data_IF_842053994924
#
_entry.id   IF_842053994924
#
_cell.length_a   1.000
_cell.length_b   1.000
_cell.length_c   1.000
_cell.angle_alpha   90.00
_cell.angle_beta   90.00
_cell.angle_gamma   90.00
#
_symmetry.space_group_name_H-M   'P 1'
#
loop_
_entity.id
_entity.type
_entity.pdbx_description
1 polymer ?
#
# COMPACT_ATOMS: atom_id res chain seq x y z
N UNK A 1 19.14 6.80 -5.09
CA UNK A 1 18.20 5.76 -5.76
C UNK A 1 17.07 5.59 -4.92
N UNK A 2 15.84 5.21 -5.29
CA UNK A 2 14.96 4.87 -4.91
C UNK A 2 14.55 3.79 -3.63
N UNK A 3 13.86 4.20 -2.33
CA UNK A 3 13.45 3.01 -1.94
C UNK A 3 12.20 2.73 -2.16
N UNK A 4 11.55 1.18 -1.82
CA UNK A 4 10.09 1.43 -1.85
C UNK A 4 10.07 0.62 -0.25
N UNK A 5 9.24 0.09 0.63
CA UNK A 5 9.07 0.01 2.05
C UNK A 5 7.87 -0.51 1.56
N UNK A 6 7.74 -1.86 1.83
CA UNK A 6 6.38 -2.96 1.70
C UNK A 6 5.86 -3.26 3.06
N UNK A 7 4.73 -2.57 3.27
CA UNK A 7 4.21 -3.07 4.06
C UNK A 7 2.50 -3.96 4.19
N UNK A 8 3.12 -5.18 4.87
CA UNK A 8 1.91 -6.31 4.48
C UNK A 8 0.38 -6.48 5.42
N UNK A 9 -0.40 -7.26 5.01
CA UNK A 9 -1.39 -7.19 5.02
C UNK A 9 -1.86 -7.65 6.95
N UNK A 10 -2.61 -7.65 7.21
CA UNK A 10 -3.36 -8.09 8.97
C UNK A 10 -2.40 -9.27 9.15
N UNK A 11 -2.01 -9.08 10.39
CA UNK A 11 -1.58 -10.71 10.52
C UNK A 11 -2.43 -11.87 10.63
N UNK A 12 -3.37 -12.03 11.24
CA UNK A 12 -4.46 -12.66 11.34
C UNK A 12 -5.05 -13.77 9.88
N UNK A 13 -4.89 -12.49 8.75
CA UNK A 13 -5.02 -13.27 7.77
C UNK A 13 -3.91 -13.49 6.79
N UNK A 14 -3.04 -14.06 7.46
CA UNK A 14 -2.00 -14.45 6.83
C UNK A 14 -0.86 -13.60 6.12
N UNK A 15 -0.82 -12.56 7.10
CA UNK A 15 -0.38 -11.53 7.01
C UNK A 15 1.37 -11.84 7.74
N UNK A 16 2.33 -10.46 7.13
CA UNK A 16 4.00 -10.60 7.71
C UNK A 16 4.65 -10.21 6.44
N UNK A 17 5.75 -9.72 6.78
CA UNK A 17 6.32 -9.91 5.33
C UNK A 17 7.09 -10.69 4.26
N UNK A 18 6.85 -12.00 4.57
CA UNK A 18 6.88 -13.04 3.95
C UNK A 18 5.27 -13.27 3.04
N UNK A 19 4.36 -12.38 3.53
CA UNK A 19 3.20 -12.82 2.72
C UNK A 19 3.64 -12.63 1.39
N UNK A 20 2.51 -13.72 0.58
CA UNK A 20 2.69 -14.15 -1.02
C UNK A 20 2.80 -12.26 -1.81
N UNK A 21 2.11 -11.80 -1.74
CA UNK A 21 2.17 -10.37 -2.45
C UNK A 21 3.07 -9.99 -2.60
N UNK A 22 3.46 -9.55 -0.76
CA UNK A 22 4.38 -9.04 -0.63
C UNK A 22 5.33 -9.58 -0.98
N UNK A 23 5.79 -10.85 -1.12
CA UNK A 23 7.10 -11.38 -1.60
C UNK A 23 7.41 -11.50 -2.91
N UNK A 24 6.14 -11.35 -3.68
CA UNK A 24 6.32 -11.29 -4.98
C UNK A 24 6.51 -10.44 -5.79
N UNK A 25 5.98 -8.98 -5.38
CA UNK A 25 6.38 -7.49 -4.84
C UNK A 25 8.52 -7.64 -4.74
N UNK A 26 8.21 -7.79 -3.94
CA UNK A 26 9.56 -7.89 -3.31
C UNK A 26 10.83 -8.09 -4.30
N UNK A 27 10.40 -9.96 -4.99
CA UNK A 27 11.66 -10.48 -5.39
C UNK A 27 11.31 -9.62 -6.73
N UNK A 28 10.11 -8.95 -7.33
CA UNK A 28 10.26 -8.42 -9.17
C UNK A 28 11.27 -7.07 -8.70
N UNK A 29 11.00 -6.30 -7.51
CA UNK A 29 11.80 -5.02 -7.28
C UNK A 29 13.36 -4.86 -7.27
N UNK A 30 13.90 -6.49 -6.66
CA UNK A 30 14.82 -7.08 -7.13
C UNK A 30 15.36 -6.56 -8.02
N UNK A 31 14.94 -6.83 -9.09
CA UNK A 31 15.48 -7.06 -10.48
C UNK A 31 15.16 -5.35 -11.28
N UNK A 32 14.76 -4.11 -10.18
CA UNK A 32 14.77 -2.90 -11.25
C UNK A 32 15.57 -2.11 -10.83
N UNK A 33 15.66 -0.88 -10.55
CA UNK A 33 16.55 0.98 -9.93
C UNK A 33 15.54 0.61 -8.29
N UNK A 34 14.51 0.15 -7.66
CA UNK A 34 13.92 0.96 -6.69
C UNK A 34 14.16 -0.93 -5.74
N UNK A 35 14.89 0.04 -4.71
CA UNK A 35 15.63 -0.85 -3.81
C UNK A 35 14.47 -1.08 -2.67
N UNK A 36 13.78 -2.71 -2.60
CA UNK A 36 12.69 -2.90 -1.73
C UNK A 36 13.06 -3.16 -0.36
N UNK A 37 12.26 -2.88 1.02
CA UNK A 37 12.56 -2.89 2.12
C UNK A 37 11.29 -3.87 2.58
N UNK A 38 11.45 -4.94 3.34
CA UNK A 38 10.10 -5.93 4.25
C UNK A 38 10.51 -5.90 5.65
N UNK A 39 9.26 -5.47 6.44
CA UNK A 39 9.48 -5.42 7.83
C UNK A 39 7.97 -6.41 8.11
N UNK A 40 8.29 -6.29 9.51
CA UNK A 40 6.92 -7.16 10.15
C UNK A 40 6.60 -5.92 10.99
N UNK A 41 5.44 -5.36 11.16
CA UNK A 41 4.51 -4.75 12.09
C UNK A 41 4.69 -5.37 13.47
N UNK A 42 5.60 -4.43 14.78
CA UNK A 42 5.52 -4.62 15.90
C UNK A 42 4.09 -4.87 16.34
N UNK A 43 2.95 -4.72 16.04
CA UNK A 43 2.01 -4.82 16.65
C UNK A 43 0.26 -4.40 15.39
N UNK A 44 -0.35 -5.05 15.42
CA UNK A 44 -1.76 -4.84 14.86
C UNK A 44 -2.46 -3.46 15.26
N UNK A 45 -1.75 -2.80 16.28
CA UNK A 45 -2.68 -0.98 16.71
C UNK A 45 -1.97 -0.32 15.11
N UNK A 46 -3.06 0.40 14.91
CA UNK A 46 -2.57 1.29 13.77
C UNK A 46 -1.10 2.68 13.96
N UNK A 47 -1.95 2.77 15.28
CA UNK A 47 -0.38 3.69 15.81
C UNK A 47 0.67 3.32 15.67
N UNK A 48 0.91 1.87 16.26
CA UNK A 48 2.45 1.02 16.35
C UNK A 48 3.05 0.88 14.93
N UNK A 49 1.73 0.20 13.91
CA UNK A 49 2.60 0.06 12.78
C UNK A 49 2.67 1.26 11.76
N UNK A 50 2.21 2.42 11.88
CA UNK A 50 2.43 3.79 11.92
C UNK A 50 3.66 4.29 12.03
N UNK A 51 3.77 4.59 13.42
CA UNK A 51 5.75 4.35 14.19
C UNK A 51 6.42 3.43 13.02
N UNK A 52 6.39 2.41 13.46
CA UNK A 52 7.55 1.19 12.68
C UNK A 52 8.27 1.27 10.85
N UNK A 53 6.55 2.39 10.14
CA UNK A 53 6.38 2.44 8.96
C UNK A 53 7.64 3.71 8.88
N UNK A 54 7.04 4.67 9.79
CA UNK A 54 7.89 5.86 9.58
C UNK A 54 9.31 5.78 9.79
N UNK A 55 9.97 4.82 11.26
CA UNK A 55 11.21 4.04 11.23
C UNK A 55 12.04 3.79 9.91
N UNK A 56 11.22 3.00 9.12
CA UNK A 56 11.84 2.07 7.91
C UNK A 56 11.80 3.01 6.70
N UNK A 57 10.92 4.46 6.91
CA UNK A 57 11.09 5.75 6.04
C UNK A 57 12.73 6.33 6.25
N UNK A 58 12.71 6.50 7.32
CA UNK A 58 13.77 7.38 7.95
C UNK A 58 15.06 6.88 7.70
N UNK A 59 15.10 5.39 7.95
CA UNK A 59 16.45 4.12 7.64
C UNK A 59 16.53 4.64 5.88
N UNK A 60 15.86 4.89 4.88
CA UNK A 60 16.08 4.92 3.62
C UNK A 60 16.70 6.50 3.39
N UNK A 61 18.31 6.02 2.54
CA UNK A 61 18.89 7.25 1.90
C UNK A 61 18.17 8.05 1.16
N UNK A 62 16.91 7.57 0.19
CA UNK A 62 16.24 8.29 -0.91
C UNK A 62 15.18 8.58 -0.68
N UNK A 63 14.51 8.90 -1.63
CA UNK A 63 13.08 9.20 -1.70
C UNK A 63 12.42 7.66 -1.51
N UNK A 64 11.13 7.50 -0.60
CA UNK A 64 10.62 6.21 -0.72
C UNK A 64 9.51 6.25 -1.53
N UNK A 65 8.73 5.24 -2.37
CA UNK A 65 7.21 4.61 -2.59
C UNK A 65 6.85 3.66 -1.55
N UNK A 66 5.65 3.79 -0.85
CA UNK A 66 5.52 2.75 -0.17
C UNK A 66 3.83 2.32 -0.39
N UNK A 67 4.53 0.69 -0.66
CA UNK A 67 3.50 0.03 -1.55
C UNK A 67 3.02 -0.85 0.00
N UNK A 68 1.34 -0.84 0.03
CA UNK A 68 1.07 -1.35 0.90
C UNK A 68 -0.09 -2.33 0.29
N UNK A 69 -0.51 -3.55 0.95
CA UNK A 69 -1.31 -4.36 0.79
C UNK A 69 -2.26 -4.65 2.08
N UNK A 70 -3.58 -4.62 2.25
CA UNK A 70 -4.83 -4.67 3.01
C UNK A 70 -4.67 -3.45 4.03
N UNK A 71 -4.54 -4.18 5.54
CA UNK A 71 -4.07 -3.58 6.40
C UNK A 71 -2.49 -2.34 6.26
N UNK A 72 -1.69 -3.29 5.66
CA UNK A 72 -0.41 -2.57 5.22
C UNK A 72 -0.70 -1.26 4.27
N UNK A 73 -1.65 -1.33 3.42
CA UNK A 73 -1.79 -0.38 2.58
C UNK A 73 -2.62 1.29 3.44
N UNK A 74 -3.80 0.69 4.08
CA UNK A 74 -4.56 1.41 5.30
C UNK A 74 -3.10 2.04 6.32
N UNK A 75 -2.35 1.69 6.49
CA UNK A 75 -1.30 2.55 7.30
C UNK A 75 -0.42 3.00 6.26
N UNK A 76 -0.58 2.58 4.91
CA UNK A 76 0.41 3.78 3.91
C UNK A 76 -0.37 4.58 4.13
N UNK A 77 -1.42 4.69 3.68
CA UNK A 77 -2.60 5.92 3.38
C UNK A 77 -2.73 6.73 4.70
N UNK A 78 -2.26 6.49 5.82
CA UNK A 78 -2.16 7.60 7.05
C UNK A 78 -1.18 7.83 7.04
N UNK A 79 -0.12 8.22 6.23
CA UNK A 79 1.44 8.27 6.37
C UNK A 79 1.53 9.30 5.10
N UNK A 80 2.02 10.63 5.45
CA UNK A 80 2.73 11.75 4.09
C UNK A 80 3.69 12.11 5.00
N UNK A 81 4.76 11.65 4.81
CA UNK A 81 6.55 11.91 5.21
C UNK A 81 6.56 12.45 4.18
N UNK A 82 7.90 13.56 4.72
CA UNK A 82 8.06 14.19 2.87
C UNK A 82 9.02 13.15 2.54
N UNK A 83 9.47 12.04 2.64
CA UNK A 83 10.35 11.55 1.91
C UNK A 83 9.84 10.76 1.38
N UNK A 84 8.44 10.58 1.29
CA UNK A 84 7.43 10.12 0.46
C UNK A 84 7.62 10.19 -0.93
N UNK A 85 7.67 9.41 -1.87
CA UNK A 85 7.07 9.94 -3.46
C UNK A 85 6.04 9.56 -3.82
N UNK A 86 5.52 8.97 -3.66
CA UNK A 86 4.17 8.05 -3.77
C UNK A 86 3.69 6.93 -2.95
N UNK A 87 2.43 6.51 -3.59
CA UNK A 87 1.83 5.05 -2.41
C UNK A 87 1.32 4.38 -3.32
N UNK A 88 1.79 2.93 -3.53
CA UNK A 88 0.90 2.35 -4.30
C UNK A 88 -0.11 1.00 -3.18
N UNK A 89 -1.32 1.55 -2.94
CA UNK A 89 -2.52 0.97 -2.37
C UNK A 89 -3.10 -0.13 -2.61
N UNK A 90 -2.82 -1.38 -2.11
CA UNK A 90 -2.88 -2.86 -2.58
C UNK A 90 -4.42 -3.21 -1.95
N UNK A 91 -5.86 -2.96 -3.10
CA UNK A 91 -6.77 -3.80 -2.11
C UNK A 91 -7.24 -3.36 -0.28
N UNK A 92 -6.97 -1.50 -0.26
CA UNK A 92 -6.81 -0.86 0.74
C UNK A 92 -8.11 -0.95 1.81
N UNK A 93 -7.43 -1.19 3.10
CA UNK A 93 -8.74 -1.64 4.18
C UNK A 93 -8.89 -0.26 4.48
N UNK A 94 -9.61 1.25 3.78
CA UNK A 94 -10.03 1.85 3.85
C UNK A 94 -11.50 2.28 4.76
N UNK A 95 -12.06 1.42 4.45
CA UNK A 95 -13.51 1.37 5.33
C UNK A 95 -13.39 0.00 6.28
N UNK A 96 -14.28 0.41 7.21
CA UNK A 96 -14.73 -1.00 8.45
C UNK A 96 -15.40 -1.81 7.72
N UNK A 97 -15.44 -2.88 7.25
CA UNK A 97 -16.41 -3.93 6.77
C UNK A 97 -17.28 -4.45 7.76
N UNK A 98 -18.60 -4.03 7.28
CA UNK A 98 -19.54 -4.13 8.53
C UNK A 98 -19.83 -5.76 8.73
N UNK A 99 -18.79 -6.70 8.94
CA UNK A 99 -18.86 -7.95 9.49
C UNK A 99 -17.27 -7.74 10.61
N UNK A 100 -16.81 -6.85 10.78
CA UNK A 100 -15.89 -6.50 11.68
C UNK A 100 -16.31 -5.96 13.13
N UNK A 101 -16.02 -6.25 14.27
CA UNK A 101 -16.33 -6.20 15.14
C UNK A 101 -16.17 -4.57 15.69
N UNK A 102 -17.24 -4.03 16.04
CA UNK A 102 -16.57 -2.95 16.73
C UNK A 102 -15.34 -2.37 17.94
N UNK A 103 -15.02 -3.60 18.14
CA UNK A 103 -14.13 -3.79 19.35
C UNK A 103 -12.90 -4.57 18.29
N UNK A 104 -12.70 -4.28 16.87
CA UNK A 104 -11.64 -4.40 16.20
C UNK A 104 -10.88 -3.30 16.74
N UNK A 105 -9.23 -3.28 16.77
CA UNK A 105 -8.08 -2.69 16.88
C UNK A 105 -8.13 -1.29 15.63
N UNK A 106 -8.38 -2.16 14.34
CA UNK A 106 -8.65 -1.48 13.37
C UNK A 106 -9.69 -0.30 13.33
N UNK A 107 -9.53 0.90 13.21
CA UNK A 107 -10.67 1.63 12.70
C UNK A 107 -9.83 2.91 11.50
N UNK A 108 -9.51 2.69 10.45
CA UNK A 108 -9.09 3.50 8.81
C UNK A 108 -9.54 4.99 9.19
N UNK A 109 -8.71 6.08 9.15
CA UNK A 109 -9.07 7.23 8.90
C UNK A 109 -10.41 7.57 7.73
N UNK A 110 -11.52 8.02 8.07
CA UNK A 110 -12.37 8.43 7.16
C UNK A 110 -12.30 9.20 5.87
N UNK A 111 -11.47 9.64 6.41
CA UNK A 111 -10.19 10.60 5.00
C UNK A 111 -8.95 10.24 5.20
N UNK A 112 -8.41 9.46 4.43
CA UNK A 112 -6.73 9.27 4.57
C UNK A 112 -6.04 10.50 4.06
N UNK A 113 -5.24 10.95 5.02
CA UNK A 113 -4.45 12.29 4.43
C UNK A 113 -3.56 12.28 3.36
N UNK A 114 -4.01 11.30 2.42
CA UNK A 114 -3.03 11.15 1.28
C UNK A 114 -4.29 11.66 0.33
N UNK A 115 -4.97 11.31 0.60
CA UNK A 115 -6.20 11.75 -0.33
C UNK A 115 -5.76 13.35 -1.32
N UNK A 116 -5.65 14.22 -0.56
CA UNK A 116 -5.35 15.86 -0.78
C UNK A 116 -4.03 15.77 -0.87
N UNK A 117 -3.10 14.75 -1.16
CA UNK A 117 -1.56 15.05 -1.16
C UNK A 117 -1.87 15.17 -2.26
N UNK A 118 -0.74 15.99 -3.09
CA UNK A 118 -0.51 16.05 -4.84
C UNK A 118 1.02 15.00 -5.22
N UNK A 119 0.83 14.52 -4.00
CA UNK A 119 2.04 13.50 -5.14
C UNK A 119 1.65 12.14 -5.40
N UNK A 120 1.74 11.71 -6.81
CA UNK A 120 1.13 10.30 -7.02
C UNK A 120 0.39 8.99 -6.22
N UNK A 121 -0.93 7.94 -6.62
CA UNK A 121 -0.79 7.46 -5.91
C UNK A 121 -1.64 6.34 -7.25
N UNK A 122 -1.52 5.14 -6.46
CA UNK A 122 -2.41 3.93 -7.61
C UNK A 122 -2.65 3.22 -6.27
N UNK A 123 -4.37 3.12 -6.41
CA UNK A 123 -5.61 2.32 -5.78
C UNK A 123 -5.82 1.13 -6.41
N UNK A 124 -5.32 -0.23 -6.16
CA UNK A 124 -5.34 -1.33 -7.04
C UNK A 124 -6.72 -2.24 -5.60
N UNK A 125 -7.73 -2.82 -7.20
CA UNK A 125 -8.82 -3.45 -6.20
C UNK A 125 -8.69 -4.52 -6.74
N UNK A 126 -9.59 -5.42 -6.03
CA UNK A 126 -9.94 -7.03 -6.34
C UNK A 126 -11.24 -6.93 -7.18
N UNK A 127 -11.63 -7.59 -8.43
CA UNK A 127 -12.84 -7.16 -8.75
C UNK A 127 -14.33 -8.27 -7.76
N UNK A 128 -14.21 -9.13 -7.10
CA UNK A 128 -14.43 -9.80 -6.48
C UNK A 128 -13.88 -10.36 -4.72
N UNK A 129 -13.46 -8.85 -4.52
CA UNK A 129 -13.56 -8.69 -2.83
C UNK A 129 -14.63 -8.63 -2.51
N UNK A 130 -14.89 -9.03 -1.28
CA UNK A 130 -16.09 -9.09 -0.43
C UNK A 130 -15.74 -8.14 0.40
N UNK A 131 -14.38 -7.98 0.55
CA UNK A 131 -14.70 -6.68 1.67
C UNK A 131 -13.98 -5.63 1.65
N UNK A 132 -13.22 -4.97 0.27
CA UNK A 132 -12.55 -4.18 -0.30
C UNK A 132 -12.97 -3.74 -1.52
N UNK A 133 -13.87 -3.81 -1.99
CA UNK A 133 -14.63 -4.26 -3.79
C UNK A 133 -14.20 -2.63 -4.05
N UNK A 134 -14.16 -2.63 -5.59
CA UNK A 134 -14.39 -0.99 -5.74
C UNK A 134 -15.72 -0.22 -5.76
N UNK A 135 -16.71 -1.07 -4.95
CA UNK A 135 -18.14 -0.76 -4.39
C UNK A 135 -18.06 0.01 -3.36
N UNK A 136 -16.57 -0.52 -2.32
CA UNK A 136 -16.67 0.30 -1.33
C UNK A 136 -14.77 1.22 -0.91
N UNK A 137 -14.30 1.03 -2.01
CA UNK A 137 -13.06 1.15 -2.01
C UNK A 137 -13.35 2.78 -2.77
N UNK A 138 -13.86 2.75 -4.49
CA UNK A 138 -14.42 3.92 -5.30
C UNK A 138 -14.96 5.01 -4.46
N UNK A 139 -15.88 5.14 -3.85
CA UNK A 139 -16.33 6.62 -2.69
C UNK A 139 -15.63 6.51 -2.65
N UNK A 140 -14.63 6.49 -2.15
CA UNK A 140 -13.25 6.71 -0.56
C UNK A 140 -12.23 7.50 -1.49
N UNK A 141 -12.00 6.79 -2.50
CA UNK A 141 -10.75 7.60 -3.51
C UNK A 141 -11.41 8.30 -4.52
N UNK A 142 -12.79 8.65 -4.83
CA UNK A 142 -13.19 9.17 -5.85
C UNK A 142 -12.43 11.06 -6.02
N UNK A 143 -11.95 11.24 -5.07
CA UNK A 143 -11.97 12.83 -4.87
C UNK A 143 -10.50 13.27 -4.55
N UNK A 144 -9.47 11.88 -4.37
CA UNK A 144 -8.16 11.90 -4.48
C UNK A 144 -7.62 12.23 -5.58
N UNK A 145 -6.86 13.36 -5.02
CA UNK A 145 -6.06 14.45 -6.02
C UNK A 145 -4.50 12.85 -6.67
N UNK A 146 -4.11 13.21 -7.55
CA UNK A 146 -3.32 12.14 -9.08
C UNK A 146 -3.19 10.97 -8.07
N UNK A 147 -4.47 10.30 -8.53
CA UNK A 147 -5.21 8.74 -7.72
C UNK A 147 -4.88 8.24 -9.36
N UNK A 148 -4.35 6.64 -9.61
CA UNK A 148 -4.96 6.04 -10.19
C UNK A 148 -5.61 5.03 -10.10
N UNK A 149 -6.80 4.52 -10.26
CA UNK A 149 -7.21 3.43 -9.92
C UNK A 149 -7.57 2.07 -10.84
N UNK A 150 -7.10 0.91 -10.84
CA UNK A 150 -7.03 -0.42 -11.10
C UNK A 150 -7.72 -1.07 -10.54
N UNK A 151 -8.48 -2.22 -11.26
CA UNK A 151 -9.49 -3.22 -10.72
C UNK A 151 -8.58 -4.79 -11.37
N UNK A 152 -8.44 -5.75 -10.68
CA UNK A 152 -7.96 -7.10 -11.20
C UNK A 152 -8.72 -7.65 -11.57
N UNK A 153 -9.00 -8.18 -12.73
CA UNK A 153 -10.01 -8.66 -13.27
C UNK A 153 -10.07 -10.35 -12.25
N UNK A 154 -11.21 -10.62 -11.63
CA UNK A 154 -11.56 -12.26 -11.19
C UNK A 154 -10.70 -12.41 -10.11
N UNK A 155 -10.18 -11.62 -9.15
CA UNK A 155 -9.32 -11.60 -8.45
C UNK A 155 -9.98 -11.36 -6.64
N UNK A 156 -9.79 -12.30 -6.29
CA UNK A 156 -10.22 -12.31 -4.85
C UNK A 156 -9.54 -11.17 -3.84
N UNK A 157 -9.91 -10.94 -2.36
CA UNK A 157 -8.92 -10.06 -1.74
C UNK A 157 -7.48 -10.75 -1.65
N UNK A 158 -7.79 -11.60 -1.42
CA UNK A 158 -6.22 -12.80 -1.12
C UNK A 158 -4.82 -12.55 -2.31
N UNK A 159 -6.03 -12.55 -3.79
CA UNK A 159 -5.00 -12.43 -5.14
C UNK A 159 -4.36 -13.93 -5.14
N UNK A 160 -4.87 -14.75 -4.58
CA UNK A 160 -4.29 -16.53 -4.75
C UNK A 160 -4.26 -16.77 -6.10
N UNK A 161 -5.14 -16.65 -7.55
CA UNK A 161 -4.69 -16.69 -8.30
C UNK A 161 -4.39 -15.63 -9.27
N UNK A 162 -4.04 -14.40 -8.72
CA UNK A 162 -3.49 -13.33 -9.48
C UNK A 162 -2.65 -12.46 -9.30
N UNK A 163 -2.03 -13.46 -8.07
CA UNK A 163 -0.48 -12.56 -7.44
C UNK A 163 0.28 -12.46 -8.22
N UNK A 164 0.67 -13.07 -9.47
CA UNK A 164 2.34 -12.04 -10.49
C UNK A 164 1.27 -10.93 -10.84
N UNK A 165 0.14 -10.75 -11.56
CA UNK A 165 -0.75 -9.77 -11.79
C UNK A 165 -0.48 -8.57 -11.02
N UNK A 166 -1.17 -8.36 -9.50
CA UNK A 166 -1.21 -7.48 -8.56
C UNK A 166 0.44 -7.20 -8.66
N UNK A 167 1.30 -7.86 -8.44
CA UNK A 167 2.71 -7.55 -8.93
C UNK A 167 3.49 -7.02 -9.65
N UNK A 168 2.79 -7.56 -10.97
CA UNK A 168 3.65 -6.52 -12.27
C UNK A 168 3.05 -4.75 -11.89
N UNK A 169 1.47 -5.01 -11.48
CA UNK A 169 1.33 -3.48 -11.29
C UNK A 169 1.68 -2.54 -10.60
N UNK A 170 1.54 -3.40 -9.47
CA UNK A 170 2.41 -2.26 -8.39
C UNK A 170 3.73 -1.61 -8.50
N UNK A 171 4.33 -3.08 -9.07
CA UNK A 171 6.56 -2.68 -9.63
C UNK A 171 6.59 -1.87 -10.54
N UNK A 172 5.42 -2.01 -12.05
CA UNK A 172 5.60 -1.36 -13.03
C UNK A 172 5.22 -0.07 -12.59
N UNK A 173 4.02 0.34 -11.75
CA UNK A 173 3.37 1.73 -11.27
C UNK A 173 4.93 2.43 -10.10
N UNK A 174 5.73 1.96 -9.58
CA UNK A 174 6.70 2.11 -8.40
C UNK A 174 7.99 2.62 -9.43
N UNK A 175 7.92 1.77 -9.94
CA UNK A 175 9.34 1.99 -11.34
C UNK A 175 9.02 3.13 -12.12
N UNK A 176 8.14 3.72 -12.49
CA UNK A 176 7.51 4.73 -13.28
C UNK A 176 7.55 5.76 -12.34
N UNK A 177 7.00 6.00 -11.21
CA UNK A 177 7.39 7.19 -10.45
C UNK A 177 8.43 6.98 -9.90
N UNK A 178 9.64 6.40 -9.69
CA UNK A 178 10.91 6.49 -8.79
C UNK A 178 11.17 7.28 -9.55
N UNK A 179 11.38 7.27 -10.68
CA UNK A 179 12.04 8.39 -11.50
C UNK A 179 11.96 8.95 -11.60
N UNK A 180 10.64 9.87 -11.32
CA UNK A 180 10.13 11.32 -11.07
C UNK A 180 10.08 11.67 -9.72
N UNK A 181 10.94 11.35 -8.70
CA UNK A 181 11.39 11.78 -7.66
C UNK A 181 12.74 12.10 -7.37
N UNK A 182 13.21 11.61 -8.31
CA UNK A 182 14.79 11.97 -8.51
C UNK A 182 14.78 13.12 -8.69
N UNK A 183 14.03 14.10 -9.98
CA UNK A 183 14.50 15.20 -10.08
C UNK A 183 14.22 16.76 -9.29
N UNK A 184 12.94 16.41 -8.37
CA UNK A 184 12.65 17.24 -7.08
C UNK A 184 13.39 17.38 -6.05
N UNK A 185 15.14 17.66 -6.32
CA UNK A 185 15.84 17.65 -5.32
C UNK A 185 16.84 19.31 -5.31
N UNK A 186 15.92 20.18 -4.61
CA UNK A 186 16.40 21.44 -4.48
C UNK A 186 18.17 21.49 -4.66
#
# INVERSE_FOLDING_TARGET
MTDAVLLHPYFAHGGGQHNRVISAIYDRLLATSVKPHRFDFSSVEESAARADTVAQIEACDGPVVLIGYSFGAAVAAAITHPAVAGWALIAPALAVPQFISPASPFHPPAQPPVGTDPRPKLVVTAERDAWFGADVIDPVVAEWVACEQQTVPSADHFFAATTDEVADRAVAWAVAHAASAAVVRP
#
